data_IF_272404107161
#
_entry.id   IF_272404107161
#
_cell.length_a   1.000
_cell.length_b   1.000
_cell.length_c   1.000
_cell.angle_alpha   90.00
_cell.angle_beta   90.00
_cell.angle_gamma   90.00
#
_symmetry.space_group_name_H-M   'P 1'
#
loop_
_entity.id
_entity.type
_entity.pdbx_description
1 polymer ?
#
# COMPACT_ATOMS: atom_id res chain seq x y z
N UNK A 1 1.84 32.08 -16.11
CA UNK A 1 0.86 31.34 -15.45
C UNK A 1 0.37 31.51 -16.20
N UNK A 2 -0.19 31.61 -17.85
CA UNK A 2 -1.30 31.48 -18.94
C UNK A 2 -1.53 29.97 -19.51
N UNK A 3 0.09 29.98 -19.67
CA UNK A 3 0.37 28.43 -20.36
C UNK A 3 0.06 26.98 -19.49
N UNK A 4 0.51 27.35 -17.67
CA UNK A 4 -0.17 26.14 -16.92
C UNK A 4 -1.44 26.21 -17.03
N UNK A 5 -2.19 27.20 -16.83
CA UNK A 5 -4.13 27.20 -17.06
C UNK A 5 -4.45 26.53 -18.57
N UNK A 6 -3.65 27.04 -19.71
CA UNK A 6 -4.47 25.98 -21.21
C UNK A 6 -3.81 24.50 -20.72
N UNK A 7 -2.68 24.31 -20.07
CA UNK A 7 -2.07 23.00 -20.04
C UNK A 7 -3.35 22.14 -18.69
N UNK A 8 -3.85 22.66 -18.05
CA UNK A 8 -4.99 22.53 -16.77
C UNK A 8 -6.19 22.03 -17.84
N UNK A 9 -6.81 22.89 -18.57
CA UNK A 9 -7.80 22.78 -19.71
C UNK A 9 -7.95 21.93 -20.44
N UNK A 10 -6.46 21.21 -21.41
CA UNK A 10 -6.38 20.49 -21.85
C UNK A 10 -6.20 19.05 -21.28
N UNK A 11 -5.86 19.07 -20.20
CA UNK A 11 -5.82 17.88 -19.63
C UNK A 11 -7.01 17.63 -18.65
N UNK A 12 -8.23 18.31 -18.83
CA UNK A 12 -9.06 18.09 -17.68
C UNK A 12 -10.14 17.66 -19.34
N UNK A 13 -10.50 18.27 -20.20
CA UNK A 13 -11.06 18.55 -21.07
C UNK A 13 -10.81 17.52 -22.54
N UNK A 14 -9.60 17.67 -22.98
CA UNK A 14 -8.96 16.35 -24.33
C UNK A 14 -8.31 14.96 -23.59
N UNK A 15 -7.29 15.18 -22.46
CA UNK A 15 -7.29 14.13 -22.11
C UNK A 15 -7.95 13.02 -20.88
N UNK A 16 -9.15 13.96 -20.54
CA UNK A 16 -10.15 13.24 -19.37
C UNK A 16 -8.94 12.88 -18.53
N UNK A 17 -7.98 13.63 -17.83
CA UNK A 17 -7.16 13.26 -16.27
C UNK A 17 -8.09 13.03 -15.25
N UNK A 18 -7.75 12.74 -14.45
CA UNK A 18 -8.38 12.87 -13.25
C UNK A 18 -7.97 13.63 -12.26
N UNK A 19 -8.80 14.53 -11.81
CA UNK A 19 -7.87 16.11 -10.96
C UNK A 19 -6.57 15.99 -10.01
N UNK A 20 -6.75 14.84 -9.49
CA UNK A 20 -5.44 14.55 -8.96
C UNK A 20 -4.09 13.68 -9.65
N UNK A 21 -4.51 13.76 -11.00
CA UNK A 21 -3.63 13.58 -11.83
C UNK A 21 -2.92 14.73 -12.40
N UNK A 22 -3.72 15.38 -12.33
CA UNK A 22 -3.20 17.17 -12.69
C UNK A 22 -2.36 17.52 -11.77
N UNK A 23 -3.12 17.71 -10.37
CA UNK A 23 -2.23 18.31 -9.36
C UNK A 23 -0.91 17.46 -9.35
N UNK A 24 -0.79 16.29 -9.55
CA UNK A 24 0.61 15.47 -9.35
C UNK A 24 1.54 15.84 -10.81
N UNK A 25 1.00 16.20 -12.00
CA UNK A 25 1.76 16.87 -13.17
C UNK A 25 2.17 18.13 -12.91
N UNK A 26 1.27 18.94 -12.32
CA UNK A 26 1.02 20.28 -11.92
C UNK A 26 2.64 20.34 -10.66
N UNK A 27 2.61 19.92 -10.18
CA UNK A 27 3.65 19.71 -8.99
C UNK A 27 4.58 19.29 -9.39
N UNK A 28 4.85 18.11 -10.65
CA UNK A 28 6.08 18.18 -10.60
C UNK A 28 6.72 19.19 -11.71
N UNK A 29 5.86 19.77 -12.84
CA UNK A 29 6.22 21.32 -13.31
C UNK A 29 6.74 21.96 -12.74
N UNK A 30 5.90 22.79 -11.26
CA UNK A 30 6.42 23.70 -10.83
C UNK A 30 7.86 23.31 -9.66
N UNK A 31 8.08 22.09 -9.63
CA UNK A 31 9.45 21.36 -9.13
C UNK A 31 10.30 21.85 -10.37
N UNK A 32 10.31 21.86 -11.33
CA UNK A 32 11.41 22.35 -12.48
C UNK A 32 10.97 23.36 -12.91
N UNK A 33 9.98 24.53 -12.31
CA UNK A 33 10.04 25.69 -12.64
C UNK A 33 10.77 26.17 -11.51
N UNK A 34 10.80 25.87 -10.25
CA UNK A 34 11.46 26.27 -9.16
C UNK A 34 13.13 25.99 -9.58
N UNK A 35 13.22 24.98 -9.97
CA UNK A 35 15.09 25.04 -9.91
C UNK A 35 15.49 26.51 -11.29
N UNK A 36 14.56 26.10 -12.32
CA UNK A 36 14.77 27.52 -13.61
C UNK A 36 14.76 28.63 -12.83
N UNK A 37 14.10 28.60 -11.56
CA UNK A 37 14.27 30.07 -10.77
C UNK A 37 15.56 30.36 -10.06
N UNK A 38 15.81 29.25 -9.19
CA UNK A 38 16.71 29.20 -8.55
C UNK A 38 17.87 29.31 -9.08
N UNK A 39 18.23 28.96 -10.67
CA UNK A 39 19.32 28.66 -11.26
C UNK A 39 19.06 30.22 -12.45
N UNK A 40 18.48 30.77 -12.07
CA UNK A 40 18.47 32.26 -12.63
C UNK A 40 17.68 32.47 -13.99
N UNK A 41 17.25 31.13 -14.55
CA UNK A 41 16.48 31.36 -16.07
C UNK A 41 15.52 31.66 -16.43
N UNK A 42 14.73 32.30 -15.23
CA UNK A 42 13.60 32.81 -15.46
C UNK A 42 13.37 33.72 -13.62
N UNK A 43 12.73 34.83 -13.68
CA UNK A 43 13.08 36.14 -13.17
C UNK A 43 11.64 36.08 -12.00
N UNK A 44 11.12 35.15 -12.32
CA UNK A 44 9.36 35.44 -11.81
C UNK A 44 9.38 34.04 -11.48
N UNK A 45 8.37 33.72 -10.07
CA UNK A 45 7.92 33.01 -10.09
C UNK A 45 6.22 32.68 -9.97
N UNK A 46 5.33 33.63 -11.16
CA UNK A 46 4.27 33.66 -11.46
C UNK A 46 3.20 32.55 -11.54
N UNK A 47 3.99 31.11 -12.01
CA UNK A 47 3.26 29.91 -11.75
C UNK A 47 2.97 29.38 -10.69
N UNK A 48 3.53 29.74 -9.47
CA UNK A 48 3.40 29.56 -7.95
C UNK A 48 2.08 30.10 -7.82
N UNK A 49 1.51 30.95 -8.48
CA UNK A 49 -0.16 31.70 -8.32
C UNK A 49 -1.59 30.58 -9.28
N UNK A 50 -0.59 29.27 -9.87
CA UNK A 50 -1.29 28.52 -10.79
C UNK A 50 -1.58 27.45 -9.36
N UNK A 51 -2.86 27.44 -9.06
CA UNK A 51 -2.93 26.35 -7.91
C UNK A 51 -4.26 25.28 -8.29
N UNK A 52 -3.99 24.20 -8.15
CA UNK A 52 -4.52 22.97 -8.46
C UNK A 52 -5.37 22.71 -7.52
N UNK A 53 -6.65 22.36 -6.70
CA UNK A 53 -6.41 21.13 -5.44
C UNK A 53 -6.96 19.78 -5.75
N UNK A 54 -6.26 19.65 -4.70
CA UNK A 54 -6.68 17.81 -4.41
C UNK A 54 -7.66 17.66 -4.49
N UNK A 55 -8.45 16.46 -4.83
CA UNK A 55 -9.91 15.60 -4.57
C UNK A 55 -9.51 14.57 -3.59
N UNK A 56 -10.90 14.60 -2.89
CA UNK A 56 -10.61 13.59 -1.88
C UNK A 56 -11.26 12.14 -2.85
N UNK A 57 -10.43 11.01 -2.30
CA UNK A 57 -11.15 10.18 -3.04
C UNK A 57 -11.39 9.38 -1.57
N UNK A 58 -12.36 8.74 -2.32
CA UNK A 58 -13.08 7.46 -1.04
C UNK A 58 -12.02 6.48 -1.16
N UNK A 59 -11.52 6.08 0.57
CA UNK A 59 -11.19 5.33 1.13
C UNK A 59 -11.19 4.14 0.44
N UNK A 60 -10.03 3.10 0.14
CA UNK A 60 -10.67 1.70 -0.25
C UNK A 60 -10.01 0.66 0.60
N UNK A 61 -11.05 0.23 1.46
CA UNK A 61 -10.93 -1.02 2.50
C UNK A 61 -12.01 -1.78 2.79
N UNK A 62 -12.16 -2.99 3.15
CA UNK A 62 -13.27 -3.60 3.43
C UNK A 62 -13.24 -3.09 5.08
N UNK A 63 -14.68 -3.40 5.16
CA UNK A 63 -15.37 -3.61 6.57
C UNK A 63 -14.98 -5.00 7.32
N UNK A 64 -14.73 -5.13 7.99
CA UNK A 64 -14.80 -6.46 8.85
C UNK A 64 -15.80 -7.35 8.81
N UNK A 65 -16.93 -6.95 8.37
CA UNK A 65 -17.57 -8.14 7.56
C UNK A 65 -16.97 -8.54 6.28
N UNK A 66 -17.05 -7.78 5.52
CA UNK A 66 -16.33 -7.81 4.19
C UNK A 66 -15.42 -8.52 4.19
N UNK A 67 -14.53 -8.36 5.15
CA UNK A 67 -13.03 -9.09 5.07
C UNK A 67 -13.20 -10.60 5.50
N UNK A 68 -14.11 -10.66 6.82
CA UNK A 68 -14.74 -12.07 7.04
C UNK A 68 -15.25 -12.69 5.46
N UNK A 69 -16.37 -12.34 4.92
CA UNK A 69 -16.65 -12.79 3.72
C UNK A 69 -15.65 -13.30 2.88
N UNK A 70 -14.35 -12.65 2.66
CA UNK A 70 -12.96 -12.73 1.57
C UNK A 70 -12.50 -14.01 2.31
N UNK A 71 -12.58 -13.58 3.67
CA UNK A 71 -11.45 -14.93 4.45
C UNK A 71 -11.99 -16.15 3.99
N UNK A 72 -13.16 -16.38 4.17
CA UNK A 72 -13.75 -17.79 4.64
C UNK A 72 -14.37 -18.19 2.98
N UNK A 73 -13.71 -17.68 2.27
CA UNK A 73 -14.35 -17.74 0.79
C UNK A 73 -13.43 -19.34 0.40
N UNK A 74 -14.09 -19.90 -0.49
CA UNK A 74 -13.11 -20.73 -1.52
C UNK A 74 -13.79 -20.77 -2.67
N UNK A 75 -12.90 -20.49 -3.73
CA UNK A 75 -13.35 -20.58 -5.04
C UNK A 75 -12.95 -22.44 -5.78
N UNK A 76 -13.57 -22.55 -6.22
CA UNK A 76 -13.09 -23.95 -7.24
C UNK A 76 -12.12 -23.56 -8.28
N UNK A 77 -11.62 -22.40 -8.47
CA UNK A 77 -10.07 -22.46 -8.76
C UNK A 77 -9.30 -22.10 -7.75
N UNK A 78 -7.82 -22.99 -8.35
CA UNK A 78 -6.86 -22.81 -7.10
C UNK A 78 -6.05 -21.46 -7.64
N UNK A 79 -6.29 -20.99 -8.56
CA UNK A 79 -5.39 -19.58 -8.53
C UNK A 79 -6.17 -18.65 -7.47
N UNK A 80 -7.39 -18.71 -8.19
CA UNK A 80 -8.27 -17.54 -7.36
C UNK A 80 -8.28 -17.92 -5.83
N UNK A 81 -7.95 -19.19 -5.09
CA UNK A 81 -7.37 -19.66 -4.19
C UNK A 81 -6.15 -19.10 -3.47
N UNK A 82 -5.17 -18.98 -4.48
CA UNK A 82 -4.06 -18.65 -4.11
C UNK A 82 -3.90 -16.94 -4.13
N UNK A 83 -4.85 -16.50 -5.12
CA UNK A 83 -4.65 -15.32 -4.82
C UNK A 83 -5.63 -14.20 -3.73
N UNK A 84 -6.80 -15.54 -3.47
CA UNK A 84 -6.75 -14.92 -2.25
C UNK A 84 -5.90 -15.07 -0.73
N UNK A 85 -5.10 -16.00 -1.05
CA UNK A 85 -4.34 -16.47 0.10
C UNK A 85 -2.91 -15.15 0.04
N UNK A 86 -2.93 -14.93 -0.89
CA UNK A 86 -1.82 -13.73 -0.70
C UNK A 86 -2.38 -12.80 -0.44
N UNK A 87 -3.51 -12.19 -0.64
CA UNK A 87 -4.34 -11.11 -0.03
C UNK A 87 -4.41 -11.01 1.57
N UNK A 88 -4.26 -12.22 1.70
CA UNK A 88 -4.29 -12.51 3.35
C UNK A 88 -3.14 -12.49 4.18
N UNK A 89 -2.16 -12.86 3.75
CA UNK A 89 -0.96 -12.64 3.81
C UNK A 89 -0.13 -11.00 3.70
N UNK A 90 -1.06 -10.37 2.75
CA UNK A 90 -0.65 -9.25 2.92
C UNK A 90 -1.43 -8.43 4.01
N UNK A 91 -2.42 -8.63 4.29
CA UNK A 91 -3.35 -8.06 5.43
C UNK A 91 -2.34 -8.55 6.56
N UNK A 92 -2.05 -10.00 7.07
CA UNK A 92 -1.13 -10.29 8.16
C UNK A 92 0.00 -9.87 8.40
N UNK A 93 0.82 -9.28 7.30
CA UNK A 93 2.02 -8.53 7.03
C UNK A 93 1.74 -7.11 7.18
N UNK A 94 0.55 -6.47 8.05
CA UNK A 94 0.26 -4.99 8.11
C UNK A 94 0.13 -4.46 6.78
N UNK A 95 -0.39 -5.04 6.03
CA UNK A 95 -0.21 -4.26 4.48
C UNK A 95 1.01 -4.36 4.07
N UNK A 96 1.47 -5.51 3.85
CA UNK A 96 2.93 -5.65 2.91
C UNK A 96 2.53 -5.23 1.27
N UNK A 97 3.67 -4.46 0.84
CA UNK A 97 3.19 -4.21 -0.83
C UNK A 97 3.94 -5.53 -1.39
N UNK A 98 2.72 -5.89 -2.64
CA UNK A 98 3.53 -7.41 -3.35
C UNK A 98 4.96 -7.33 -3.65
N UNK A 99 5.46 -5.65 -4.27
CA UNK A 99 7.09 -6.06 -4.25
C UNK A 99 7.82 -6.21 -3.14
N UNK A 100 7.83 -6.03 -1.85
CA UNK A 100 8.54 -6.51 -0.57
C UNK A 100 7.86 -8.08 -0.66
N UNK A 101 6.52 -8.29 -0.62
CA UNK A 101 6.22 -9.61 -0.27
C UNK A 101 6.79 -10.76 -1.26
N UNK A 102 6.71 -10.47 -2.75
CA UNK A 102 7.64 -11.20 -3.60
C UNK A 102 9.07 -11.88 -3.57
N UNK A 103 9.92 -11.14 -2.35
CA UNK A 103 10.68 -11.65 -2.53
C UNK A 103 11.58 -11.83 -1.05
N UNK A 104 10.19 -11.72 0.03
CA UNK A 104 10.33 -11.98 1.30
C UNK A 104 10.60 -13.59 1.31
N UNK A 105 12.28 -13.13 2.30
CA UNK A 105 12.80 -14.37 3.03
C UNK A 105 12.13 -14.97 4.36
N UNK A 106 12.42 -16.47 4.15
CA UNK A 106 11.84 -17.12 5.70
C UNK A 106 11.92 -16.74 7.02
N UNK A 107 10.61 -16.42 7.64
CA UNK A 107 11.10 -16.01 9.25
C UNK A 107 12.09 -16.15 9.40
N UNK A 108 12.72 -15.61 10.40
CA UNK A 108 14.10 -15.84 11.17
C UNK A 108 13.18 -15.90 12.91
N UNK A 109 13.45 -16.40 13.73
CA UNK A 109 13.28 -16.53 15.28
C UNK A 109 11.76 -16.09 15.50
N UNK A 110 11.06 -16.34 14.60
CA UNK A 110 9.45 -16.27 14.20
C UNK A 110 9.30 -15.21 13.75
N UNK A 111 9.80 -14.14 13.03
CA UNK A 111 9.64 -12.95 12.72
C UNK A 111 9.93 -12.62 11.65
N UNK A 112 9.38 -12.06 10.68
CA UNK A 112 9.51 -11.64 9.00
C UNK A 112 10.01 -10.60 9.31
N UNK A 113 11.54 -10.19 8.62
CA UNK A 113 12.44 -9.02 8.39
C UNK A 113 12.29 -8.69 6.77
N UNK A 114 12.16 -7.07 6.40
CA UNK A 114 12.44 -6.92 4.97
C UNK A 114 13.06 -5.42 4.97
N UNK A 115 13.63 -4.88 4.12
CA UNK A 115 13.68 -3.76 3.80
C UNK A 115 12.12 -3.38 2.91
N UNK A 116 11.70 -2.50 2.93
CA UNK A 116 10.56 -1.65 2.15
C UNK A 116 11.48 -0.99 0.65
N UNK A 117 11.19 -1.94 -0.33
CA UNK A 117 11.81 -0.99 -1.30
C UNK A 117 11.46 0.32 -1.61
N UNK A 118 10.69 0.99 -1.48
CA UNK A 118 10.16 2.51 -1.63
C UNK A 118 10.69 3.24 -0.83
N UNK A 119 11.23 2.51 0.57
CA UNK A 119 11.90 4.06 1.60
C UNK A 119 13.22 3.26 2.34
N UNK A 120 13.64 2.10 1.96
CA UNK A 120 14.63 1.91 2.49
C UNK A 120 14.64 1.14 4.11
N UNK A 121 13.25 1.00 4.95
CA UNK A 121 13.12 0.87 5.89
C UNK A 121 12.60 -0.35 6.28
N UNK A 122 13.64 -0.45 7.48
CA UNK A 122 13.40 -1.88 8.06
C UNK A 122 12.20 -2.10 8.86
N UNK A 123 11.53 -3.55 8.61
CA UNK A 123 10.20 -4.02 8.72
C UNK A 123 10.64 -5.17 9.59
N UNK A 124 10.21 -5.83 11.07
CA UNK A 124 10.30 -6.59 11.91
C UNK A 124 8.48 -7.20 11.94
N UNK A 125 8.11 -7.77 11.83
CA UNK A 125 6.87 -8.54 12.00
C UNK A 125 6.66 -9.96 12.53
N UNK A 126 6.22 -10.21 13.87
CA UNK A 126 5.89 -11.28 14.50
C UNK A 126 5.09 -12.05 13.54
N UNK A 127 5.24 -13.47 13.57
CA UNK A 127 4.58 -14.30 12.47
C UNK A 127 3.45 -14.86 13.48
N UNK A 128 2.23 -14.65 12.78
CA UNK A 128 1.23 -15.38 13.57
C UNK A 128 0.71 -16.30 13.28
N UNK A 129 -0.24 -16.87 13.99
CA UNK A 129 -0.77 -18.90 13.44
C UNK A 129 -1.17 -18.41 12.19
N UNK A 130 -1.77 -17.54 11.67
CA UNK A 130 -2.89 -17.16 10.28
C UNK A 130 -1.28 -17.33 9.63
N UNK A 131 -0.74 -16.64 9.64
CA UNK A 131 0.53 -16.15 8.55
C UNK A 131 1.40 -17.29 8.36
N UNK A 132 1.30 -18.61 9.86
CA UNK A 132 2.29 -19.88 9.86
C UNK A 132 1.40 -20.47 8.80
N UNK A 133 0.72 -21.02 9.08
CA UNK A 133 -0.27 -21.58 7.65
C UNK A 133 0.24 -21.31 6.14
N UNK A 134 0.01 -19.95 6.17
CA UNK A 134 0.24 -19.74 4.74
C UNK A 134 1.39 -19.97 4.54
N UNK A 135 2.53 -19.77 5.50
CA UNK A 135 4.18 -19.99 5.26
C UNK A 135 4.21 -21.29 5.16
N UNK A 136 3.79 -22.31 5.76
CA UNK A 136 3.69 -23.82 5.85
C UNK A 136 2.82 -24.16 4.31
N UNK A 137 1.98 -23.67 3.98
CA UNK A 137 1.73 -24.20 2.60
C UNK A 137 2.27 -23.48 1.21
N UNK A 138 2.96 -22.36 1.10
CA UNK A 138 3.67 -21.95 0.19
C UNK A 138 4.99 -21.45 0.30
N UNK A 139 5.69 -21.89 1.34
CA UNK A 139 7.24 -21.18 1.73
C UNK A 139 7.44 -22.56 1.08
N UNK A 140 9.15 -21.83 0.57
CA UNK A 140 10.26 -22.67 0.14
C UNK A 140 11.33 -22.52 1.23
N UNK A 141 12.60 -23.18 0.63
CA UNK A 141 13.70 -22.75 1.45
C UNK A 141 13.86 -21.59 1.52
N UNK A 142 13.88 -20.75 0.62
CA UNK A 142 14.58 -19.45 0.31
C UNK A 142 13.26 -17.85 -0.12
N UNK A 143 12.28 -18.76 0.19
CA UNK A 143 11.01 -17.37 -0.23
C UNK A 143 10.00 -18.11 0.92
N UNK A 144 9.76 -17.06 1.67
CA UNK A 144 7.99 -17.21 2.82
C UNK A 144 6.93 -17.54 2.03
N UNK A 145 6.99 -16.97 0.63
CA UNK A 145 5.49 -17.33 -0.03
C UNK A 145 6.02 -17.43 -1.77
N UNK A 146 5.72 -18.92 -2.73
CA UNK A 146 5.76 -18.36 -3.49
C UNK A 146 4.23 -19.08 -4.14
N UNK A 147 3.57 -17.90 -4.33
CA UNK A 147 2.32 -18.40 -4.18
C UNK A 147 1.47 -18.26 -6.13
N UNK A 148 2.69 -17.50 -6.68
CA UNK A 148 2.54 -18.08 -8.55
C UNK A 148 3.91 -18.39 -9.10
N UNK A 149 4.40 -18.94 -9.19
CA UNK A 149 6.03 -19.47 -9.61
C UNK A 149 6.28 -18.68 -10.84
N UNK A 150 5.21 -19.08 -12.09
CA UNK A 150 5.37 -18.82 -13.40
C UNK A 150 5.35 -17.54 -13.99
N UNK A 151 4.86 -16.10 -13.25
CA UNK A 151 4.83 -15.39 -13.77
C UNK A 151 5.93 -14.34 -13.10
N UNK A 152 6.60 -13.37 -14.49
CA UNK A 152 7.31 -11.89 -14.06
C UNK A 152 6.89 -11.14 -13.19
N UNK A 153 7.95 -10.56 -11.84
CA UNK A 153 7.43 -9.59 -11.46
C UNK A 153 6.46 -8.26 -11.22
N UNK A 154 6.63 -8.26 -13.04
CA UNK A 154 6.44 -6.67 -13.22
C UNK A 154 4.95 -6.92 -13.91
N UNK A 155 4.54 -8.02 -14.20
CA UNK A 155 3.26 -8.50 -14.91
C UNK A 155 2.48 -9.14 -13.76
N UNK A 156 2.67 -9.92 -12.66
CA UNK A 156 2.38 -10.61 -11.56
C UNK A 156 1.49 -9.35 -11.18
N UNK A 157 1.95 -8.43 -10.64
CA UNK A 157 0.75 -7.36 -9.48
C UNK A 157 -0.02 -7.01 -10.52
N UNK A 158 -0.38 -7.06 -11.62
CA UNK A 158 -1.70 -6.31 -12.20
C UNK A 158 -2.58 -7.66 -12.97
N UNK A 159 -1.72 -8.86 -13.10
CA UNK A 159 -2.27 -10.13 -13.01
C UNK A 159 -3.60 -10.16 -11.58
N UNK A 160 -2.51 -10.51 -10.80
CA UNK A 160 -3.60 -10.55 -8.95
C UNK A 160 -4.48 -9.62 -9.24
N UNK A 161 -4.48 -8.63 -9.42
CA UNK A 161 -5.68 -7.52 -9.10
C UNK A 161 -6.50 -7.66 -10.14
N UNK A 162 -6.30 -8.29 -11.74
CA UNK A 162 -7.60 -8.47 -12.23
C UNK A 162 -7.73 -10.33 -11.81
N UNK A 163 -7.98 -11.00 -10.82
CA UNK A 163 -7.91 -12.21 -10.41
C UNK A 163 -8.96 -12.00 -9.14
N UNK A 164 -8.40 -11.00 -8.32
CA UNK A 164 -9.07 -10.51 -7.35
C UNK A 164 -10.74 -9.65 -7.42
N UNK A 165 -10.75 -9.07 -9.16
CA UNK A 165 -11.91 -8.48 -9.58
C UNK A 165 -12.63 -9.03 -9.95
N UNK A 166 -12.57 -10.76 -10.38
CA UNK A 166 -13.37 -12.28 -10.69
C UNK A 166 -14.06 -12.62 -9.36
N UNK A 167 -14.04 -12.25 -8.16
CA UNK A 167 -14.36 -12.65 -6.92
C UNK A 167 -15.78 -12.18 -7.25
N UNK A 168 -16.59 -12.91 -6.24
CA UNK A 168 -18.09 -12.85 -6.54
C UNK A 168 -18.76 -11.94 -5.10
N UNK A 169 -17.91 -10.28 -4.95
CA UNK A 169 -18.82 -10.17 -4.01
C UNK A 169 -19.08 -8.44 -4.87
N UNK A 170 -19.73 -7.61 -4.28
CA UNK A 170 -19.66 -6.21 -4.71
C UNK A 170 -19.04 -5.46 -4.57
N UNK A 171 -18.07 -5.42 -4.29
CA UNK A 171 -17.17 -4.73 -3.40
C UNK A 171 -15.37 -5.29 -4.93
N UNK A 172 -15.83 -6.75 -5.36
CA UNK A 172 -14.66 -7.04 -5.78
C UNK A 172 -14.46 -6.13 -6.91
N UNK A 173 -14.65 -5.49 -8.07
CA UNK A 173 -14.57 -4.58 -9.24
C UNK A 173 -13.64 -3.83 -8.78
N UNK A 174 -13.62 -3.11 -7.82
CA UNK A 174 -12.28 -2.27 -7.22
C UNK A 174 -11.55 -2.76 -6.53
N UNK A 175 -11.44 -4.13 -6.00
CA UNK A 175 -10.53 -4.55 -4.96
C UNK A 175 -9.04 -4.52 -5.73
N UNK A 176 -8.18 -4.39 -4.82
CA UNK A 176 -6.59 -4.52 -5.51
C UNK A 176 -6.26 -5.37 -3.92
N UNK A 177 -4.69 -5.91 -4.92
CA UNK A 177 -4.04 -6.24 -3.36
C UNK A 177 -4.13 -5.21 -2.28
N UNK A 178 -3.11 -4.27 -2.67
CA UNK A 178 -3.42 -2.44 -2.04
C UNK A 178 -4.13 -2.40 -0.41
N UNK A 179 -5.78 -2.97 -1.09
CA UNK A 179 -6.64 -2.45 -0.04
C UNK A 179 -6.59 -2.91 1.38
N UNK A 180 -5.78 -4.34 1.46
CA UNK A 180 -5.36 -5.05 2.76
C UNK A 180 -4.41 -4.25 3.14
N UNK A 181 -3.80 -3.14 3.18
CA UNK A 181 -3.17 -2.16 3.80
C UNK A 181 -4.22 -1.22 4.34
N UNK A 182 -4.92 -0.65 3.65
CA UNK A 182 -6.37 0.03 3.77
C UNK A 182 -7.04 -0.34 4.88
N UNK A 183 -7.79 -1.77 4.82
CA UNK A 183 -8.21 -2.41 5.69
C UNK A 183 -7.48 -3.00 6.92
N UNK A 184 -6.69 -3.17 6.70
CA UNK A 184 -5.77 -3.04 8.24
C UNK A 184 -5.66 -1.93 9.03
N UNK A 185 -5.56 -1.19 8.34
CA UNK A 185 -5.12 0.05 8.99
C UNK A 185 -6.35 1.34 9.51
N UNK A 186 -7.60 0.83 8.93
CA UNK A 186 -9.31 1.38 9.24
C UNK A 186 -9.53 0.45 10.48
N UNK A 187 -9.17 -0.99 10.46
CA UNK A 187 -9.59 -2.00 11.39
C UNK A 187 -9.05 -1.62 13.01
N UNK A 188 -7.32 -0.89 12.55
CA UNK A 188 -6.87 -0.82 13.45
C UNK A 188 -7.32 0.22 14.20
N UNK A 189 -7.70 1.49 13.81
CA UNK A 189 -8.14 2.65 14.08
C UNK A 189 -9.76 2.54 14.54
N UNK A 190 -10.47 1.52 14.34
CA UNK A 190 -12.07 1.52 14.78
C UNK A 190 -11.43 0.51 16.37
N UNK A 191 -10.94 -0.19 16.20
CA UNK A 191 -10.68 -0.83 17.88
C UNK A 191 -10.24 -0.08 18.58
N UNK A 192 -9.30 1.73 18.07
CA UNK A 192 -8.95 2.39 19.25
C UNK A 192 -7.34 2.37 19.24
N UNK A 193 -6.55 1.54 18.35
CA UNK A 193 -5.17 1.59 18.17
C UNK A 193 -5.04 2.69 17.51
N UNK A 194 -3.91 3.45 18.73
CA UNK A 194 -3.27 5.17 18.75
C UNK A 194 -2.86 5.55 17.38
N UNK A 195 -2.94 6.57 16.43
CA UNK A 195 -2.65 6.78 15.23
C UNK A 195 -0.64 6.68 14.58
N UNK A 196 -0.05 6.91 16.39
CA UNK A 196 1.38 6.47 16.27
C UNK A 196 1.94 5.41 15.96
N UNK A 197 1.03 4.37 17.15
CA UNK A 197 1.06 2.93 16.80
C UNK A 197 0.83 2.42 15.29
N UNK A 198 -0.18 2.90 14.13
CA UNK A 198 -1.04 2.83 13.28
C UNK A 198 0.34 3.21 12.23
N UNK A 199 0.99 4.34 12.37
CA UNK A 199 1.45 4.96 11.46
C UNK A 199 3.08 4.27 11.75
N UNK A 200 3.47 4.26 12.69
CA UNK A 200 4.78 3.69 12.70
C UNK A 200 4.62 1.98 12.24
N UNK A 201 3.86 1.15 12.73
CA UNK A 201 3.16 -0.38 11.43
C UNK A 201 3.50 0.11 10.68
N UNK A 202 2.66 1.05 9.76
CA UNK A 202 2.49 0.85 8.26
C UNK A 202 3.96 2.15 7.92
N UNK A 203 5.00 2.28 8.52
CA UNK A 203 6.01 2.67 8.34
C UNK A 203 5.97 4.34 7.26
N UNK A 204 4.88 4.99 7.85
CA UNK A 204 4.80 6.21 7.94
C UNK A 204 5.76 7.15 8.98
N UNK A 205 7.27 7.65 7.80
CA UNK A 205 8.91 8.37 8.70
C UNK A 205 8.20 9.29 9.45
N UNK A 206 8.66 9.09 10.56
CA UNK A 206 9.18 10.09 11.60
C UNK A 206 8.80 11.54 11.07
N UNK A 207 8.31 12.51 11.67
CA UNK A 207 8.52 13.91 11.36
C UNK A 207 8.86 14.71 11.89
N UNK A 208 9.87 14.53 12.83
CA UNK A 208 9.92 15.40 13.94
C UNK A 208 11.47 14.34 14.40
N UNK A 209 12.44 14.56 15.08
CA UNK A 209 13.46 14.14 15.47
C UNK A 209 12.86 13.51 16.91
N UNK A 210 11.90 14.08 17.74
CA UNK A 210 11.74 13.34 18.80
C UNK A 210 10.95 12.08 18.21
N UNK A 211 10.18 11.50 16.96
CA UNK A 211 9.88 10.64 16.78
C UNK A 211 11.37 9.25 16.65
N UNK A 212 12.09 10.09 16.45
CA UNK A 212 13.85 9.13 16.50
C UNK A 212 13.77 8.10 17.75
N UNK A 213 13.11 9.34 18.82
CA UNK A 213 13.62 8.28 20.11
C UNK A 213 12.49 7.93 20.63
N UNK A 214 11.28 8.28 19.96
CA UNK A 214 10.05 7.03 20.58
C UNK A 214 10.80 5.53 19.87
N UNK A 215 11.58 4.93 20.47
CA UNK A 215 11.63 3.63 20.31
C UNK A 215 10.20 3.04 20.22
N UNK A 216 9.70 2.85 19.16
CA UNK A 216 7.89 2.05 19.08
C UNK A 216 8.78 0.60 19.49
N UNK A 217 8.45 0.38 20.85
CA UNK A 217 8.31 -0.89 21.37
C UNK A 217 7.54 -1.98 20.06
N UNK A 218 8.51 -2.45 19.65
CA UNK A 218 8.23 -3.37 18.88
C UNK A 218 6.90 -4.36 18.97
N UNK A 219 6.78 -4.49 20.74
CA UNK A 219 5.59 -5.07 20.91
C UNK A 219 4.33 -4.44 21.35
N UNK A 220 4.32 -3.35 20.85
CA UNK A 220 3.12 -2.29 20.63
C UNK A 220 2.99 -2.71 18.78
N UNK A 221 3.26 -2.88 18.24
CA UNK A 221 2.85 -3.04 16.49
C UNK A 221 2.56 -4.62 16.94
N UNK A 222 3.36 -5.65 17.42
CA UNK A 222 3.00 -7.08 17.15
C UNK A 222 1.54 -7.09 18.02
N UNK A 223 1.18 -6.63 19.47
CA UNK A 223 0.27 -6.82 20.44
C UNK A 223 -1.24 -5.98 19.30
N UNK A 224 -0.87 -4.72 18.26
CA UNK A 224 -2.12 -4.21 17.51
C UNK A 224 -1.86 -5.04 16.28
N UNK A 225 -1.06 -5.72 15.78
CA UNK A 225 -1.43 -7.01 14.67
C UNK A 225 -1.93 -7.43 15.17
N UNK A 226 -2.10 -8.45 16.37
CA UNK A 226 -2.92 -9.32 16.86
C UNK A 226 -4.04 -8.87 17.32
N UNK A 227 -4.39 -7.87 17.81
CA UNK A 227 -5.92 -7.46 17.95
C UNK A 227 -6.31 -7.11 16.23
N UNK A 228 -5.81 -6.54 15.88
CA UNK A 228 -6.54 -6.29 14.36
C UNK A 228 -6.74 -7.79 13.47
N UNK A 229 -5.89 -9.21 13.42
CA UNK A 229 -6.40 -9.83 13.09
C UNK A 229 -8.02 -10.65 14.00
N UNK A 230 -7.91 -10.51 15.20
CA UNK A 230 -8.72 -11.23 16.36
C UNK A 230 -10.04 -10.36 15.98
#
# INVERSE_FOLDING_TARGET
>A
PDVLRKYILHAEQEQHLKPNSIVLYMTRIKTVLNYAYEEGYIDRQDYKRVKVKNQETRKRYLTAQQLRELWFHKSESDRLNRVLDLFKACFLLIGINFVDIYDLEPPQQGMVEYYRAKTGRLYRIAVQPELQQLIDKYGTETKCFDFIPQFARDTLSRSINNYLKQLPFDFSPQLTLYWARHTWATIASEIGISKDVIAAALGHGAKTVTDVYISFNRNKIDKANRAVID
#
